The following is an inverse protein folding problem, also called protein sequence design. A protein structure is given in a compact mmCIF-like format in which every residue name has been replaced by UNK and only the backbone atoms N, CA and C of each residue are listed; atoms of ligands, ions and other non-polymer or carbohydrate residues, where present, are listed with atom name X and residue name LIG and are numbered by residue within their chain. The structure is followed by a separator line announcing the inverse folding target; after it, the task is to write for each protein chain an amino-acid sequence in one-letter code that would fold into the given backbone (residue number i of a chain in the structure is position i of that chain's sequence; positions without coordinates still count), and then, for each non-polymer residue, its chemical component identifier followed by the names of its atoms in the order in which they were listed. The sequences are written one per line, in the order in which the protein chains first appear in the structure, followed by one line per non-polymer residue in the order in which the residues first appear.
data_IF_673510834709
#
_entry.id   IF_673510834709
#
_cell.length_a   1.000
_cell.length_b   1.000
_cell.length_c   1.000
_cell.angle_alpha   90.00
_cell.angle_beta   90.00
_cell.angle_gamma   90.00
#
_symmetry.space_group_name_H-M   'P 1'
#
loop_
_entity.id
_entity.type
_entity.pdbx_description
1 polymer ?
#
# COMPACT_ATOMS: atom_id res chain seq x y z
N UNK A 1 -13.49 6.20 -4.66
CA UNK A 1 -12.12 5.67 -4.84
C UNK A 1 -12.33 4.03 -4.21
N UNK A 2 -12.26 3.23 -5.26
CA UNK A 2 -12.01 1.73 -4.74
C UNK A 2 -10.69 1.26 -3.77
N UNK A 3 -10.75 0.14 -3.14
CA UNK A 3 -9.82 -0.12 -2.00
C UNK A 3 -8.30 -0.27 -3.19
N UNK A 4 -8.34 -1.24 -4.05
CA UNK A 4 -7.39 -0.63 -4.92
C UNK A 4 -6.35 -0.11 -5.33
N UNK A 5 -7.46 1.21 -5.65
CA UNK A 5 -6.64 2.78 -6.39
C UNK A 5 -6.54 3.17 -4.59
N UNK A 6 -6.78 3.25 -3.65
CA UNK A 6 -6.17 3.37 -3.03
C UNK A 6 -4.93 3.09 -2.01
N UNK A 7 -4.69 1.48 -2.58
CA UNK A 7 -3.78 0.83 -2.19
C UNK A 7 -2.49 1.13 -3.00
N UNK A 8 -2.62 1.04 -4.19
CA UNK A 8 -1.34 2.09 -5.69
C UNK A 8 -1.27 3.22 -4.97
N UNK A 9 -2.42 3.90 -4.87
CA UNK A 9 -1.48 5.18 -4.72
C UNK A 9 -0.53 5.75 -3.47
N UNK A 10 -1.31 5.15 -2.61
CA UNK A 10 0.07 4.47 -1.68
C UNK A 10 1.16 4.24 -1.30
N UNK A 11 0.75 3.30 -2.31
CA UNK A 11 2.05 2.47 -2.97
C UNK A 11 2.91 3.38 -3.66
N UNK A 12 2.35 3.90 -4.66
CA UNK A 12 3.15 4.99 -5.29
C UNK A 12 3.90 5.30 -4.56
N UNK A 13 3.01 6.78 -3.82
CA UNK A 13 3.72 7.89 -3.01
C UNK A 13 4.99 6.92 -2.35
N UNK A 14 4.37 5.43 -1.49
CA UNK A 14 5.71 5.10 -0.58
C UNK A 14 7.25 4.92 -1.48
N UNK A 15 6.80 4.49 -2.98
CA UNK A 15 7.55 3.87 -3.64
C UNK A 15 8.42 4.77 -3.94
N UNK A 16 7.92 6.12 -4.50
CA UNK A 16 8.86 7.36 -5.08
C UNK A 16 9.49 8.17 -3.96
N UNK A 17 8.97 8.15 -2.52
CA UNK A 17 9.69 8.59 -1.21
C UNK A 17 10.78 7.86 -0.72
N UNK A 18 10.56 6.53 -0.83
CA UNK A 18 11.51 5.54 -0.56
C UNK A 18 12.64 4.95 -1.86
N UNK A 19 12.12 5.74 -2.94
CA UNK A 19 12.99 5.22 -3.88
C UNK A 19 13.42 3.63 -4.64
N UNK A 20 12.42 3.29 -4.51
CA UNK A 20 12.00 1.68 -4.18
C UNK A 20 11.07 1.34 -5.57
N UNK A 21 11.18 0.38 -6.08
CA UNK A 21 10.43 0.24 -7.01
C UNK A 21 9.10 -0.35 -6.72
N UNK A 22 8.13 -0.48 -7.54
CA UNK A 22 6.74 -1.28 -6.78
C UNK A 22 6.96 -2.16 -6.58
N UNK A 23 7.31 -3.00 -7.22
CA UNK A 23 7.74 -4.61 -6.90
C UNK A 23 8.68 -4.96 -5.52
N UNK A 24 9.88 -4.20 -5.28
CA UNK A 24 10.05 -3.87 -4.33
C UNK A 24 9.19 -3.77 -2.69
N UNK A 25 8.18 -3.09 -3.06
CA UNK A 25 7.56 -2.40 -2.35
C UNK A 25 6.19 -3.48 -2.17
N UNK A 26 6.13 -4.18 -3.12
CA UNK A 26 5.01 -5.61 -3.14
C UNK A 26 5.93 -6.21 -2.29
N UNK A 27 6.69 -6.87 -2.00
CA UNK A 27 7.77 -7.41 -2.00
C UNK A 27 7.58 -7.50 -0.30
N UNK A 28 7.89 -6.48 -0.22
CA UNK A 28 8.18 -6.02 1.51
C UNK A 28 6.80 -6.37 2.04
N UNK A 29 5.91 -4.91 1.41
CA UNK A 29 4.19 -4.61 2.50
C UNK A 29 3.54 -6.72 2.18
N UNK A 30 3.68 -6.94 0.88
CA UNK A 30 2.61 -8.35 1.02
C UNK A 30 3.56 -9.67 1.09
N UNK A 31 4.75 -9.21 1.01
CA UNK A 31 6.04 -10.76 1.03
C UNK A 31 5.46 -11.46 -0.65
N UNK A 32 5.24 -10.69 -1.58
CA UNK A 32 4.49 -11.15 -2.87
C UNK A 32 4.74 -10.04 -3.69
N UNK A 33 5.99 -10.30 -4.30
CA UNK A 33 6.62 -9.03 -5.43
C UNK A 33 5.80 -8.60 -6.38
N UNK A 34 4.87 -9.30 -7.11
CA UNK A 34 4.02 -9.53 -8.48
C UNK A 34 2.53 -8.74 -7.96
N UNK A 35 2.18 -9.01 -6.05
CA UNK A 35 0.62 -8.66 -6.26
C UNK A 35 0.25 -7.21 -6.11
N UNK A 36 0.76 -6.36 -6.53
CA UNK A 36 0.78 -4.87 -6.71
C UNK A 36 0.54 -4.64 -8.11
N UNK A 37 1.79 -5.13 -9.02
CA UNK A 37 1.42 -4.94 -10.31
C UNK A 37 0.49 -6.20 -10.91
N UNK A 38 0.25 -7.24 -10.46
CA UNK A 38 -1.56 -7.96 -10.59
C UNK A 38 -2.51 -6.81 -10.33
N UNK A 39 -2.41 -6.65 -9.44
CA UNK A 39 -3.69 -4.89 -8.88
C UNK A 39 -3.82 -4.00 -9.70
N UNK A 40 -2.64 -3.58 -10.57
CA UNK A 40 -2.37 -2.38 -11.36
C UNK A 40 -2.85 -2.94 -12.36
N UNK A 41 -2.83 -3.96 -12.51
CA UNK A 41 -3.04 -4.52 -14.38
C UNK A 41 -4.33 -4.84 -14.17
N UNK A 42 -5.15 -4.61 -13.42
CA UNK A 42 -6.82 -5.56 -13.25
C UNK A 42 -6.45 -7.05 -13.10
N UNK A 43 -5.76 -8.33 -13.12
CA UNK A 43 -5.62 -9.07 -13.09
C UNK A 43 -5.34 -10.06 -11.85
N UNK A 44 -5.72 -9.10 -10.66
CA UNK A 44 -6.11 -9.41 -9.28
C UNK A 44 -6.82 -8.34 -8.73
N UNK A 45 -7.89 -9.56 -7.60
CA UNK A 45 -8.33 -8.31 -7.11
C UNK A 45 -8.00 -8.28 -5.63
N UNK A 46 -7.87 -7.12 -4.60
CA UNK A 46 -7.34 -7.10 -3.39
C UNK A 46 -8.31 -7.17 -2.33
N UNK A 47 -8.49 -8.49 -1.55
CA UNK A 47 -9.21 -8.92 -0.49
C UNK A 47 -8.84 -7.85 0.53
N UNK A 48 -9.76 -7.75 1.26
CA UNK A 48 -9.78 -6.96 2.55
C UNK A 48 -9.19 -6.88 3.54
N UNK A 49 -8.82 -7.90 4.19
CA UNK A 49 -7.71 -8.26 4.96
C UNK A 49 -6.43 -8.42 4.42
N UNK A 50 -6.06 -8.45 3.11
CA UNK A 50 -5.03 -7.98 2.49
C UNK A 50 -4.61 -6.56 2.01
N UNK A 51 -5.79 -5.66 2.21
CA UNK A 51 -5.95 -4.48 1.78
C UNK A 51 -5.34 -3.73 3.39
N UNK A 52 -5.84 -4.32 4.36
CA UNK A 52 -5.70 -3.72 6.01
C UNK A 52 -4.57 -3.93 6.03
N UNK A 53 -3.60 -5.04 5.83
CA UNK A 53 -2.77 -5.69 6.32
C UNK A 53 -1.47 -4.61 5.66
N UNK A 54 -1.56 -4.57 4.13
CA UNK A 54 -0.80 -3.56 3.80
C UNK A 54 -0.67 -2.33 3.89
N UNK A 55 -1.68 -2.14 4.33
CA UNK A 55 -2.12 -0.60 4.76
C UNK A 55 -1.82 0.24 5.80
N UNK A 56 -2.15 -1.21 6.54
CA UNK A 56 -1.42 -1.01 8.37
C UNK A 56 0.27 -0.76 8.16
N UNK A 57 1.10 -1.73 7.35
CA UNK A 57 2.44 -1.77 7.04
C UNK A 57 2.52 -0.21 6.85
N UNK A 58 2.15 0.39 5.57
CA UNK A 58 2.44 1.64 5.12
C UNK A 58 1.98 2.64 5.87
N UNK A 59 1.35 2.47 6.89
CA UNK A 59 0.77 3.33 8.15
C UNK A 59 1.69 3.62 9.35
N UNK A 60 2.74 2.29 9.35
CA UNK A 60 3.54 2.07 10.61
C UNK A 60 5.13 2.47 9.69
N UNK A 61 5.01 2.11 8.63
CA UNK A 61 6.54 2.38 8.14
C UNK A 61 6.60 3.83 6.66
N UNK A 62 5.61 4.70 7.36
CA UNK A 62 5.18 6.23 6.52
C UNK A 62 6.53 6.47 6.69
N UNK A 63 7.13 6.62 5.45
CA UNK A 63 8.22 8.09 5.38
C UNK A 63 7.91 9.18 6.36
N UNK A 64 8.85 9.86 7.05
CA UNK A 64 8.62 10.79 7.81
C UNK A 64 8.48 12.55 7.21
N UNK A 65 9.04 12.09 5.73
CA UNK A 65 9.53 13.05 4.96
C UNK A 65 8.23 13.47 3.93
N UNK A 66 7.26 12.83 3.87
CA UNK A 66 6.02 12.53 2.99
C UNK A 66 4.50 12.57 4.23
N UNK A 67 3.74 13.51 3.45
CA UNK A 67 2.18 13.66 4.47
C UNK A 67 1.51 12.46 3.73
N UNK A 68 0.63 12.06 4.88
CA UNK A 68 -0.40 11.24 4.24
C UNK A 68 -1.17 11.40 3.13
N UNK A 69 -1.88 10.85 2.36
CA UNK A 69 -2.56 11.17 1.22
C UNK A 69 -4.17 11.29 1.83
N UNK A 70 -4.66 12.41 1.72
CA UNK A 70 -6.06 12.73 2.98
C UNK A 70 -7.05 11.73 2.14
N UNK A 71 -6.71 12.06 0.82
CA UNK A 71 -7.84 10.54 0.30
C UNK A 71 -7.92 9.29 0.37
N UNK A 72 -6.94 8.93 1.25
CA UNK A 72 -6.77 7.65 1.71
C UNK A 72 -6.84 7.72 3.42
N UNK A 73 -7.96 6.59 3.95
CA UNK A 73 -8.00 6.17 5.21
C UNK A 73 -7.13 5.85 5.90
N UNK A 74 -6.07 6.35 6.94
CA UNK A 74 -4.61 5.65 7.33
C UNK A 74 -5.15 4.65 8.25
N UNK A 75 -5.23 3.56 7.95
CA UNK A 75 -5.82 2.64 9.29
C UNK A 75 -4.39 3.01 10.55
N UNK A 76 -4.99 3.56 11.86
CA UNK A 76 -4.08 3.29 12.98
C UNK A 76 -4.48 1.68 13.86
N UNK A 77 -3.65 1.33 13.88
CA UNK A 77 -4.19 -0.19 14.16
C UNK A 77 -4.93 0.13 15.92
N UNK A 78 -5.99 0.01 15.55
CA UNK A 78 -7.12 -0.15 16.73
C UNK A 78 -6.52 -1.43 17.62
N UNK A 79 -5.52 -1.34 18.40
CA UNK A 79 -5.43 -2.54 19.09
C UNK A 79 -6.59 -2.40 19.94
N UNK A 80 -7.58 -3.37 19.60
CA UNK A 80 -8.36 -3.74 20.43
C UNK A 80 -8.97 -5.72 20.92
#
# INVERSE_FOLDING_TARGET
MNLKQQLLLVSDLYAEAATLSRSRVSTIVLNRGATLDAIADGKADVTTGTYEKAMLWFSVNWPADLEWPQQVFRPLSEAA
#
